data_IF_922354869915
#
_entry.id   IF_922354869915
#
_cell.length_a   1.000
_cell.length_b   1.000
_cell.length_c   1.000
_cell.angle_alpha   90.00
_cell.angle_beta   90.00
_cell.angle_gamma   90.00
#
_symmetry.space_group_name_H-M   'P 1'
#
loop_
_entity.id
_entity.type
_entity.pdbx_description
1 polymer ?
#
# COMPACT_ATOMS: atom_id res chain seq x y z
N UNK A 1 -3.78 16.01 36.34
CA UNK A 1 -2.52 15.56 35.50
C UNK A 1 -3.33 15.74 34.12
N UNK A 2 -2.72 16.95 33.29
CA UNK A 2 -3.35 16.74 31.78
C UNK A 2 -2.57 15.29 31.35
N UNK A 3 -3.43 14.13 30.54
CA UNK A 3 -2.80 13.19 30.21
C UNK A 3 -2.21 13.96 28.82
N UNK A 4 -1.10 13.62 28.18
CA UNK A 4 -0.91 14.49 26.61
C UNK A 4 -1.24 13.64 26.13
N UNK A 5 -2.60 13.85 25.76
CA UNK A 5 -2.79 13.04 24.29
C UNK A 5 -1.77 13.11 23.05
N UNK A 6 -1.29 12.00 22.62
CA UNK A 6 -0.43 12.00 21.28
C UNK A 6 -1.45 12.09 20.20
N UNK A 7 -1.12 13.41 19.47
CA UNK A 7 -1.59 13.52 18.54
C UNK A 7 -1.49 12.35 17.22
N UNK A 8 -1.82 11.86 16.68
CA UNK A 8 -2.34 10.67 15.44
C UNK A 8 -2.69 11.44 14.44
N UNK A 9 -1.89 11.43 13.05
CA UNK A 9 -2.32 11.79 12.10
C UNK A 9 -2.44 10.73 11.53
N UNK A 10 -3.59 10.68 10.79
CA UNK A 10 -3.66 9.68 9.78
C UNK A 10 -3.19 10.15 7.97
N UNK A 11 -2.04 9.05 7.09
CA UNK A 11 -1.71 9.66 6.55
C UNK A 11 -1.64 8.69 5.24
N UNK A 12 -2.67 8.85 3.96
CA UNK A 12 -2.63 7.94 2.88
C UNK A 12 -1.42 7.68 2.16
N UNK A 13 -0.90 6.14 2.22
CA UNK A 13 0.09 5.32 1.56
C UNK A 13 -0.05 4.81 0.59
N UNK A 14 0.38 4.82 -0.62
CA UNK A 14 0.25 3.42 -1.71
C UNK A 14 1.37 2.50 -1.68
N UNK A 15 1.29 1.34 -1.75
CA UNK A 15 2.12 0.46 -2.46
C UNK A 15 1.76 -0.32 -3.91
N UNK A 16 2.73 0.20 -4.51
CA UNK A 16 2.47 -0.46 -5.99
C UNK A 16 3.35 -1.70 -6.27
N UNK A 17 2.21 -3.07 -6.58
CA UNK A 17 3.30 -4.19 -7.21
C UNK A 17 2.48 -4.35 -8.67
N UNK A 18 3.81 -5.22 -9.41
CA UNK A 18 3.57 -5.94 -10.53
C UNK A 18 3.90 -7.62 -10.36
N UNK A 19 2.71 -7.98 -10.87
CA UNK A 19 2.64 -9.59 -10.89
C UNK A 19 2.73 -10.12 -12.28
N UNK A 20 3.44 -10.87 -12.69
CA UNK A 20 3.37 -11.86 -13.88
C UNK A 20 2.49 -13.28 -13.96
N UNK A 21 1.71 -13.48 -14.73
CA UNK A 21 1.06 -14.79 -14.86
C UNK A 21 0.11 -15.12 -16.17
N UNK A 22 0.27 -16.60 -16.08
CA UNK A 22 0.15 -16.84 -17.41
C UNK A 22 -1.39 -17.46 -17.17
N UNK A 23 -1.84 -17.04 -16.15
CA UNK A 23 -3.21 -17.55 -15.76
C UNK A 23 -4.36 -16.45 -16.06
N UNK A 24 -5.59 -16.46 -16.12
CA UNK A 24 -6.55 -15.15 -16.07
C UNK A 24 -6.40 -14.59 -14.67
N UNK A 25 -6.50 -13.11 -14.80
CA UNK A 25 -6.41 -12.02 -13.68
C UNK A 25 -6.91 -12.36 -12.55
N UNK A 26 -8.33 -12.77 -12.52
CA UNK A 26 -8.97 -13.21 -12.02
C UNK A 26 -8.86 -14.66 -10.93
N UNK A 27 -8.64 -15.55 -11.48
CA UNK A 27 -8.23 -16.42 -11.08
C UNK A 27 -6.38 -16.72 -10.54
N UNK A 28 -5.49 -15.54 -10.64
CA UNK A 28 -4.51 -15.02 -10.07
C UNK A 28 -4.31 -14.25 -8.70
N UNK A 29 -5.48 -13.74 -8.75
CA UNK A 29 -5.79 -12.62 -7.78
C UNK A 29 -6.22 -13.54 -6.75
N UNK A 30 -5.56 -13.90 -5.31
CA UNK A 30 -6.70 -14.57 -3.85
C UNK A 30 -8.05 -13.84 -3.87
N UNK A 31 -8.83 -14.25 -3.72
CA UNK A 31 -10.26 -13.63 -3.63
C UNK A 31 -10.38 -13.05 -2.15
N UNK A 32 -10.01 -14.34 -1.10
CA UNK A 32 -10.42 -13.97 0.52
C UNK A 32 -8.84 -14.21 1.11
N UNK A 33 -8.66 -13.09 1.69
CA UNK A 33 -7.58 -12.99 2.81
C UNK A 33 -7.90 -13.24 3.90
N UNK A 34 -7.55 -14.12 4.81
CA UNK A 34 -8.01 -13.94 5.98
C UNK A 34 -7.51 -13.24 7.27
N UNK A 35 -8.36 -12.58 8.40
CA UNK A 35 -7.96 -11.23 9.24
C UNK A 35 -6.56 -11.18 9.87
N UNK A 36 -5.86 -12.52 9.63
CA UNK A 36 -4.17 -13.32 9.94
C UNK A 36 -3.70 -12.71 9.29
N UNK A 37 -3.99 -13.03 8.06
CA UNK A 37 -2.88 -12.74 7.06
C UNK A 37 -2.93 -11.57 6.45
N UNK A 38 -3.87 -10.65 6.93
CA UNK A 38 -3.65 -9.31 6.52
C UNK A 38 -3.10 -8.59 7.39
N UNK A 39 -3.24 -9.13 9.11
CA UNK A 39 -2.60 -8.81 10.28
C UNK A 39 -0.94 -8.85 10.06
N UNK A 40 -0.75 -9.81 9.61
CA UNK A 40 0.56 -10.33 9.27
C UNK A 40 1.04 -9.15 8.12
N UNK A 41 0.48 -9.56 7.04
CA UNK A 41 1.09 -8.26 6.08
C UNK A 41 1.67 -6.42 6.83
N UNK A 42 0.04 -6.51 7.26
CA UNK A 42 0.35 -5.19 7.76
C UNK A 42 1.82 -4.68 8.69
N UNK A 43 1.95 -5.62 9.67
CA UNK A 43 2.96 -6.04 10.49
C UNK A 43 4.30 -5.48 9.79
N UNK A 44 4.33 -6.50 8.34
CA UNK A 44 5.77 -6.91 7.51
C UNK A 44 5.71 -5.07 7.07
N UNK A 45 4.76 -4.45 6.31
CA UNK A 45 4.82 -3.48 5.81
C UNK A 45 5.26 -2.42 6.52
N UNK A 46 4.30 -2.40 7.88
CA UNK A 46 4.94 -1.43 9.43
C UNK A 46 6.53 -1.63 9.15
N UNK A 47 6.81 -3.14 9.48
CA UNK A 47 8.06 -3.07 10.15
C UNK A 47 9.30 -2.55 9.25
N UNK A 48 9.14 -2.95 7.39
CA UNK A 48 9.47 -2.70 6.50
C UNK A 48 10.14 -1.11 5.78
N UNK A 49 8.82 -0.54 5.66
CA UNK A 49 9.05 0.93 5.79
C UNK A 49 8.70 1.62 6.48
N UNK A 50 8.48 1.83 7.55
CA UNK A 50 8.23 2.89 8.45
C UNK A 50 9.13 2.69 9.66
N UNK A 51 9.64 4.30 10.44
CA UNK A 51 10.03 3.88 11.54
C UNK A 51 8.87 3.22 12.71
N UNK A 52 9.97 2.86 13.85
CA UNK A 52 8.96 2.01 15.48
C UNK A 52 8.19 3.36 15.69
N UNK A 53 7.27 3.26 15.43
CA UNK A 53 5.31 3.96 15.92
C UNK A 53 4.36 3.92 15.27
N UNK A 54 4.81 3.33 14.09
CA UNK A 54 3.99 3.89 12.88
C UNK A 54 2.72 2.22 12.72
N UNK A 55 1.83 2.49 12.79
CA UNK A 55 0.46 1.75 12.73
C UNK A 55 0.04 1.42 11.29
N UNK A 56 0.00 0.30 10.80
CA UNK A 56 -0.66 0.21 9.41
C UNK A 56 -1.67 -0.15 9.53
N UNK A 57 -2.62 -0.09 8.48
CA UNK A 57 -3.75 -0.88 8.42
C UNK A 57 -3.99 -1.21 6.79
N UNK A 58 -4.31 -2.43 6.19
CA UNK A 58 -4.46 -2.61 4.71
C UNK A 58 -5.90 -2.94 4.53
N UNK A 59 -7.03 -2.11 3.56
CA UNK A 59 -8.10 -2.46 3.15
C UNK A 59 -7.84 -3.57 1.86
N UNK A 60 -7.80 -4.78 1.59
CA UNK A 60 -7.37 -5.47 0.38
C UNK A 60 -8.26 -5.40 -0.55
N UNK A 61 -8.19 -4.53 -1.71
CA UNK A 61 -9.46 -4.67 -3.01
C UNK A 61 -8.54 -4.58 -3.82
N UNK A 62 -9.00 -4.63 -4.88
CA UNK A 62 -8.42 -4.43 -6.61
C UNK A 62 -9.37 -2.86 -6.66
N UNK A 63 -7.78 -2.41 -7.11
CA UNK A 63 -8.42 -1.05 -7.18
C UNK A 63 -8.53 -1.06 -8.81
N UNK A 64 -9.57 -0.50 -9.77
CA UNK A 64 -10.38 -0.29 -10.96
C UNK A 64 -8.73 0.33 -11.58
N UNK A 65 -8.91 -0.36 -12.81
CA UNK A 65 -7.44 -0.33 -13.51
C UNK A 65 -7.27 1.57 -13.65
N UNK A 66 -8.35 2.39 -13.62
CA UNK A 66 -8.52 3.75 -14.23
C UNK A 66 -8.26 4.27 -12.98
N UNK A 67 -8.70 3.92 -11.43
CA UNK A 67 -7.79 4.43 -10.07
C UNK A 67 -6.33 3.84 -9.97
N UNK A 68 -5.99 2.75 -10.41
CA UNK A 68 -4.36 2.84 -10.21
C UNK A 68 -3.61 3.49 -11.56
N UNK A 69 -4.08 3.74 -12.57
CA UNK A 69 -3.40 4.74 -13.44
C UNK A 69 -2.82 5.78 -12.60
N UNK A 70 -3.49 6.49 -11.92
CA UNK A 70 -2.85 7.67 -11.14
C UNK A 70 -1.78 7.40 -10.69
N UNK A 71 -1.87 6.67 -10.20
CA UNK A 71 -1.13 6.06 -8.72
C UNK A 71 0.41 5.36 -9.32
N UNK A 72 0.11 5.30 -11.26
CA UNK A 72 1.43 4.27 -11.38
C UNK A 72 1.86 5.41 -12.31
N UNK A 73 0.93 7.11 -12.83
CA UNK A 73 1.45 7.72 -13.83
C UNK A 73 2.30 8.98 -12.65
N UNK A 74 1.98 9.03 -11.20
CA UNK A 74 2.62 9.83 -10.09
C UNK A 74 3.78 9.11 -10.21
N UNK A 75 3.98 7.31 -9.70
CA UNK A 75 5.16 6.51 -9.95
C UNK A 75 5.90 6.86 -10.76
N UNK A 76 5.58 7.02 -11.98
CA UNK A 76 6.08 6.75 -12.98
C UNK A 76 7.24 8.21 -13.49
N UNK A 77 6.16 9.72 -12.93
CA UNK A 77 6.53 10.94 -13.15
C UNK A 77 7.54 11.28 -11.70
N UNK A 78 7.50 10.34 -10.79
CA UNK A 78 8.56 10.30 -9.94
C UNK A 78 10.02 9.02 -10.32
N UNK A 79 10.17 8.68 -10.97
CA UNK A 79 11.04 7.47 -11.19
C UNK A 79 12.15 8.38 -12.71
N UNK A 80 10.80 8.80 -13.46
CA UNK A 80 11.31 9.62 -14.92
C UNK A 80 11.54 10.83 -14.42
N UNK A 81 10.95 11.50 -13.25
CA UNK A 81 11.50 12.84 -13.25
C UNK A 81 12.54 13.65 -12.74
N UNK A 82 13.73 13.13 -12.60
CA UNK A 82 15.15 13.26 -12.31
C UNK A 82 15.64 13.48 -13.71
N UNK A 83 15.18 14.01 -14.40
CA UNK A 83 15.97 14.54 -16.16
C UNK A 83 14.47 15.40 -16.66
N UNK A 84 14.61 16.72 -16.41
CA UNK A 84 14.73 17.82 -17.25
C UNK A 84 14.32 19.01 -16.99
N UNK A 85 15.56 19.78 -16.39
CA UNK A 85 15.48 21.64 -16.44
C UNK A 85 15.67 21.75 -17.97
#
# INVERSE_FOLDING_TARGET
MQENQEDYYAVPFSIVGLFLTNKDVEQSIREEISPEELEKLQEIVAKMLFTSGVNVALYPGVVPPDQAVEAVNELEDLIMGEGEE
#
